data_IF_151373716484
#
_entry.id   IF_151373716484
#
_cell.length_a   1.000
_cell.length_b   1.000
_cell.length_c   1.000
_cell.angle_alpha   90.00
_cell.angle_beta   90.00
_cell.angle_gamma   90.00
#
_symmetry.space_group_name_H-M   'P 1'
#
loop_
_entity.id
_entity.type
_entity.pdbx_description
1 polymer ?
#
# COMPACT_ATOMS: atom_id res chain seq x y z
N UNK A 1 -24.37 25.00 -30.30
CA UNK A 1 -23.98 23.72 -29.48
C UNK A 1 -24.25 24.58 -27.79
N UNK A 2 -24.70 24.57 -27.25
CA UNK A 2 -24.58 24.95 -26.27
C UNK A 2 -23.36 24.54 -25.18
N UNK A 3 -23.10 25.52 -24.18
CA UNK A 3 -21.82 24.11 -23.12
C UNK A 3 -23.06 23.86 -22.40
N UNK A 4 -24.01 23.74 -22.03
CA UNK A 4 -24.63 23.28 -20.89
C UNK A 4 -24.72 22.15 -21.54
N UNK A 5 -25.23 21.89 -22.52
CA UNK A 5 -25.82 20.41 -22.97
C UNK A 5 -24.26 19.41 -23.28
N UNK A 6 -23.37 19.85 -23.61
CA UNK A 6 -21.97 19.22 -23.61
C UNK A 6 -21.71 18.89 -22.24
N UNK A 7 -22.09 19.73 -21.31
CA UNK A 7 -21.47 19.26 -19.63
C UNK A 7 -22.52 18.39 -19.13
N UNK A 8 -23.78 18.24 -19.30
CA UNK A 8 -25.10 17.64 -19.00
C UNK A 8 -24.63 16.09 -19.36
N UNK A 9 -24.60 16.18 -20.74
CA UNK A 9 -23.80 14.68 -21.28
C UNK A 9 -22.56 13.89 -20.66
N UNK A 10 -21.02 14.83 -20.77
CA UNK A 10 -20.28 14.04 -20.00
C UNK A 10 -20.44 14.03 -18.69
N UNK A 11 -21.20 14.86 -17.83
CA UNK A 11 -21.42 14.43 -16.22
C UNK A 11 -22.05 13.17 -16.38
N UNK A 12 -22.86 12.97 -17.51
CA UNK A 12 -23.73 11.49 -17.33
C UNK A 12 -23.35 10.31 -17.85
N UNK A 13 -21.98 10.44 -18.27
CA UNK A 13 -20.87 9.70 -18.91
C UNK A 13 -19.92 9.58 -17.84
N UNK A 14 -19.45 9.84 -16.75
CA UNK A 14 -18.39 9.71 -16.04
C UNK A 14 -19.09 9.00 -14.91
N UNK A 15 -18.37 7.84 -14.32
CA UNK A 15 -18.74 6.99 -13.58
C UNK A 15 -19.05 7.26 -12.35
N UNK A 16 -20.04 7.13 -11.38
CA UNK A 16 -19.79 7.22 -10.03
C UNK A 16 -18.89 6.70 -8.94
N UNK A 17 -17.86 7.10 -8.80
CA UNK A 17 -16.93 6.39 -8.18
C UNK A 17 -17.49 6.50 -6.67
N UNK A 18 -18.57 5.89 -6.50
CA UNK A 18 -18.95 5.07 -4.96
C UNK A 18 -17.81 4.18 -4.02
N UNK A 19 -17.00 4.86 -4.17
CA UNK A 19 -15.70 4.74 -3.21
C UNK A 19 -16.34 4.00 -1.66
N UNK A 20 -15.80 3.16 -1.23
CA UNK A 20 -16.58 2.82 0.13
C UNK A 20 -15.83 3.59 0.73
N UNK A 21 -16.25 4.73 1.55
CA UNK A 21 -15.85 5.60 2.60
C UNK A 21 -15.79 4.96 3.83
N UNK A 22 -15.79 3.72 4.02
CA UNK A 22 -14.65 2.83 5.26
C UNK A 22 -13.41 3.23 5.22
N UNK A 23 -13.22 4.33 6.00
CA UNK A 23 -12.20 5.19 6.28
C UNK A 23 -10.79 4.05 6.10
N UNK A 24 -10.10 4.00 5.24
CA UNK A 24 -8.95 2.94 4.81
C UNK A 24 -7.91 3.36 6.41
N UNK A 25 -8.39 2.71 7.27
CA UNK A 25 -7.41 2.26 8.24
C UNK A 25 -6.58 1.01 8.52
N UNK A 26 -5.44 2.12 8.52
CA UNK A 26 -4.24 1.02 8.71
C UNK A 26 -3.88 0.51 9.85
N UNK A 27 -3.90 -0.66 10.45
CA UNK A 27 -3.62 -0.80 12.02
C UNK A 27 -2.10 -0.75 12.29
N UNK A 28 -1.63 -0.24 13.74
CA UNK A 28 -1.15 0.15 14.00
C UNK A 28 0.11 -1.05 13.90
N UNK A 29 1.58 -1.05 13.76
CA UNK A 29 2.58 -1.97 14.28
C UNK A 29 2.23 -2.48 15.22
N UNK A 30 2.23 -3.59 15.63
CA UNK A 30 2.41 -4.33 16.97
C UNK A 30 3.91 -4.56 17.10
N UNK A 31 4.98 -4.22 17.37
CA UNK A 31 6.49 -4.11 17.75
C UNK A 31 6.37 -5.06 19.00
N UNK A 32 7.89 -5.90 18.83
CA UNK A 32 8.12 -6.26 20.09
C UNK A 32 9.93 -6.28 20.18
N UNK A 33 10.47 -5.69 21.01
CA UNK A 33 12.14 -5.69 20.57
C UNK A 33 12.20 -7.21 21.24
N UNK A 34 12.99 -7.91 20.46
CA UNK A 34 13.72 -9.13 20.77
C UNK A 34 15.69 -9.30 20.86
N UNK A 35 16.45 -8.33 21.94
CA UNK A 35 17.62 -8.49 21.79
C UNK A 35 17.89 -7.21 20.74
N UNK A 36 19.05 -8.07 19.74
CA UNK A 36 19.05 -6.70 18.64
C UNK A 36 18.40 -6.71 17.52
N UNK A 37 17.03 -7.51 17.47
CA UNK A 37 16.12 -7.35 16.99
C UNK A 37 14.77 -7.08 16.92
N UNK A 38 14.09 -6.78 15.90
CA UNK A 38 12.77 -5.82 16.29
C UNK A 38 11.44 -7.36 15.38
N UNK A 39 10.58 -7.49 15.91
CA UNK A 39 9.37 -8.19 15.26
C UNK A 39 8.10 -7.54 15.38
N UNK A 40 7.64 -7.70 14.31
CA UNK A 40 6.45 -6.66 14.03
C UNK A 40 5.35 -7.95 14.07
N UNK A 41 4.36 -8.09 15.07
CA UNK A 41 3.56 -9.48 15.23
C UNK A 41 2.53 -9.30 14.50
N UNK A 42 1.85 -7.91 14.05
CA UNK A 42 1.00 -8.37 13.20
C UNK A 42 0.76 -7.93 11.79
N UNK A 43 2.36 -8.56 11.25
CA UNK A 43 2.59 -8.15 10.13
C UNK A 43 2.06 -8.72 8.80
N UNK A 44 1.08 -9.66 9.15
CA UNK A 44 0.46 -10.69 7.79
C UNK A 44 -1.08 -10.21 8.23
N UNK A 45 -1.14 -9.60 8.69
CA UNK A 45 -3.05 -8.72 9.17
C UNK A 45 -2.48 -6.60 8.24
N UNK A 46 -1.26 -7.28 8.21
CA UNK A 46 -0.84 -5.98 7.83
C UNK A 46 -0.80 -6.12 5.92
N UNK A 47 -0.59 -7.02 5.48
CA UNK A 47 -0.31 -7.45 4.35
C UNK A 47 -1.65 -8.16 3.70
N UNK A 48 -2.50 -8.80 4.61
CA UNK A 48 -3.77 -9.20 4.31
C UNK A 48 -4.95 -7.57 4.49
N UNK A 49 -4.96 -6.66 4.91
CA UNK A 49 -5.23 -5.43 4.98
C UNK A 49 -5.17 -4.73 3.83
N UNK A 50 -3.25 -4.67 3.65
CA UNK A 50 -3.02 -3.97 2.32
C UNK A 50 -3.37 -4.57 0.69
N UNK A 51 -3.87 -6.21 1.22
CA UNK A 51 -3.59 -6.71 0.08
C UNK A 51 -2.64 -6.74 -1.16
N UNK A 52 -1.56 -6.81 -0.33
CA UNK A 52 -0.35 -6.93 -0.93
C UNK A 52 0.86 -8.58 -0.33
N UNK A 53 1.36 -8.66 -1.12
CA UNK A 53 2.36 -10.22 -0.87
C UNK A 53 3.18 -9.62 0.12
N UNK A 54 3.59 -10.80 1.06
CA UNK A 54 4.24 -10.29 1.90
C UNK A 54 5.41 -9.83 1.92
N UNK A 55 6.51 -10.85 0.70
CA UNK A 55 7.27 -10.37 0.42
C UNK A 55 7.96 -9.31 -0.19
N UNK A 56 6.69 -8.71 -0.97
CA UNK A 56 7.05 -6.98 -1.49
C UNK A 56 7.03 -5.96 -0.47
N UNK A 57 6.17 -6.31 0.50
CA UNK A 57 6.01 -5.59 1.65
C UNK A 57 7.28 -5.38 1.95
N UNK A 58 8.06 -6.89 2.83
CA UNK A 58 9.11 -6.78 3.75
C UNK A 58 10.11 -6.58 2.77
N UNK A 59 10.36 -6.38 1.57
CA UNK A 59 11.38 -5.76 0.76
C UNK A 59 11.22 -4.59 0.61
N UNK A 60 10.30 -3.96 0.33
CA UNK A 60 10.40 -2.43 0.82
C UNK A 60 10.88 -1.78 2.35
N UNK A 61 10.38 -2.88 2.89
CA UNK A 61 10.65 -2.34 4.70
C UNK A 61 12.12 -2.79 4.67
N UNK A 62 12.95 -3.04 3.98
CA UNK A 62 14.58 -3.52 3.97
C UNK A 62 14.58 -2.32 3.48
N UNK A 63 14.64 -1.84 2.00
CA UNK A 63 14.83 -0.67 1.45
C UNK A 63 15.14 0.69 2.47
N UNK A 64 13.22 0.93 2.87
CA UNK A 64 13.22 2.23 3.56
C UNK A 64 13.82 2.20 5.51
N UNK A 65 14.08 1.17 5.85
CA UNK A 65 14.92 0.99 7.22
C UNK A 65 16.34 1.02 7.05
N UNK A 66 16.59 0.26 6.01
CA UNK A 66 17.92 0.40 5.68
C UNK A 66 18.81 -0.83 6.20
N UNK A 67 17.67 -1.84 6.49
CA UNK A 67 18.22 -3.34 7.08
C UNK A 67 17.97 -4.55 6.35
N UNK A 68 18.15 -5.73 6.98
CA UNK A 68 17.67 -6.93 6.72
C UNK A 68 16.72 -7.35 7.09
N UNK A 69 15.85 -7.95 7.22
CA UNK A 69 14.21 -8.34 7.41
C UNK A 69 14.21 -9.51 6.66
N UNK A 70 13.40 -11.08 7.87
CA UNK A 70 12.76 -12.05 6.90
C UNK A 70 11.60 -12.46 7.90
N UNK A 71 10.68 -13.11 6.82
CA UNK A 71 9.55 -13.65 7.85
C UNK A 71 9.50 -14.87 8.47
N UNK A 72 9.50 -15.15 9.76
CA UNK A 72 9.54 -16.08 10.63
C UNK A 72 8.39 -17.02 9.77
N UNK A 73 8.21 -18.47 10.98
CA UNK A 73 7.54 -20.10 10.58
C UNK A 73 6.03 -19.27 11.06
N UNK A 74 6.46 -17.94 11.65
CA UNK A 74 4.44 -17.55 12.08
C UNK A 74 4.04 -16.49 11.51
N UNK A 75 4.90 -16.46 10.48
CA UNK A 75 4.65 -15.18 9.92
C UNK A 75 4.72 -14.01 10.33
N UNK A 76 5.42 -13.65 10.98
CA UNK A 76 6.29 -12.33 11.51
C UNK A 76 7.09 -11.71 10.79
N UNK A 77 6.91 -10.02 10.94
CA UNK A 77 8.35 -9.82 9.99
C UNK A 77 9.52 -9.54 11.48
N UNK A 78 10.52 -10.29 11.00
CA UNK A 78 11.75 -9.95 12.03
C UNK A 78 13.04 -9.08 11.25
N UNK A 79 12.97 -7.73 11.72
CA UNK A 79 13.98 -7.01 11.52
C UNK A 79 15.87 -7.09 12.22
N UNK A 80 16.56 -7.09 11.99
CA UNK A 80 17.68 -6.83 12.66
C UNK A 80 17.94 -5.80 12.85
N UNK A 81 18.45 -5.46 13.82
CA UNK A 81 18.14 -3.97 14.50
C UNK A 81 17.00 -3.31 15.25
N UNK A 82 16.82 -2.34 16.38
CA UNK A 82 16.41 -1.86 17.20
C UNK A 82 15.76 -0.21 16.75
N UNK A 83 13.89 -1.01 16.37
CA UNK A 83 13.24 0.18 15.60
C UNK A 83 11.93 0.67 16.10
N UNK A 84 11.48 1.53 16.82
CA UNK A 84 10.43 1.74 17.24
C UNK A 84 9.26 1.93 16.38
N UNK A 85 8.09 1.10 16.93
CA UNK A 85 6.30 1.81 16.31
C UNK A 85 6.10 2.52 15.36
N UNK A 86 6.66 4.09 15.76
CA UNK A 86 6.56 4.67 15.03
C UNK A 86 7.45 5.00 13.52
N UNK A 87 8.84 4.33 13.48
CA UNK A 87 9.56 4.62 12.07
C UNK A 87 9.03 3.58 11.42
N UNK A 88 8.51 2.45 11.93
CA UNK A 88 8.14 1.18 11.16
C UNK A 88 6.73 1.50 10.77
N UNK A 89 5.81 2.00 11.43
CA UNK A 89 4.47 2.77 11.02
C UNK A 89 5.15 4.21 9.84
N UNK A 90 5.69 4.83 9.98
CA UNK A 90 5.63 5.81 8.81
C UNK A 90 6.17 5.13 7.69
N UNK A 91 7.48 4.04 7.90
CA UNK A 91 7.62 3.39 6.58
C UNK A 91 6.19 2.37 5.32
N UNK A 92 5.85 2.11 6.69
CA UNK A 92 4.53 1.41 6.48
C UNK A 92 3.15 2.42 5.94
N UNK A 93 3.15 3.84 6.18
CA UNK A 93 2.45 5.00 5.70
C UNK A 93 3.04 4.83 4.04
N UNK A 94 4.22 5.23 4.08
CA UNK A 94 4.91 5.65 2.78
C UNK A 94 4.47 4.53 1.49
N UNK A 95 4.22 3.46 2.08
CA UNK A 95 4.16 1.82 0.94
C UNK A 95 2.92 1.99 0.76
N UNK A 96 1.71 2.30 1.73
CA UNK A 96 0.57 2.94 1.57
C UNK A 96 0.38 3.80 0.08
N UNK A 97 0.67 4.95 0.43
CA UNK A 97 1.03 5.95 -0.28
C UNK A 97 1.51 5.71 -2.15
N UNK A 98 2.49 4.97 -1.97
CA UNK A 98 3.18 4.56 -3.27
C UNK A 98 2.40 3.51 -3.95
N UNK A 99 2.04 2.20 -2.91
CA UNK A 99 1.74 1.19 -3.54
C UNK A 99 0.68 0.54 -3.50
N UNK A 100 -0.39 1.36 -2.80
CA UNK A 100 -1.66 0.89 -2.79
C UNK A 100 -2.74 1.62 -2.37
N UNK A 101 -2.25 3.09 -2.54
CA UNK A 101 -3.41 4.33 -2.86
C UNK A 101 -3.46 4.68 -4.54
N UNK A 102 -4.29 4.72 -4.93
CA UNK A 102 -4.55 5.09 -6.48
C UNK A 102 -4.08 6.86 -6.33
N UNK A 103 -3.57 7.84 -7.23
CA UNK A 103 -2.85 8.93 -7.51
C UNK A 103 -4.29 9.52 -8.48
N UNK A 104 -5.25 8.81 -8.74
CA UNK A 104 -6.01 9.89 -9.20
C UNK A 104 -7.52 9.85 -8.16
N UNK A 105 -8.06 8.62 -7.51
CA UNK A 105 -9.26 8.71 -7.05
C UNK A 105 -8.60 8.56 -5.20
N UNK A 106 -7.87 8.05 -5.08
CA UNK A 106 -7.28 7.45 -3.31
C UNK A 106 -7.73 6.50 -3.06
N UNK A 107 -8.34 5.82 -3.48
CA UNK A 107 -8.71 4.21 -3.39
C UNK A 107 -7.99 3.54 -2.62
N UNK A 108 -7.42 2.64 -1.93
CA UNK A 108 -6.74 1.95 -2.06
C UNK A 108 -7.53 0.34 -2.85
N UNK A 109 -8.54 0.50 -3.24
CA UNK A 109 -8.43 -0.60 -4.45
C UNK A 109 -7.08 -0.86 -5.65
N UNK A 110 -6.25 -1.29 -5.67
CA UNK A 110 -5.45 -1.36 -6.60
C UNK A 110 -4.45 -2.66 -6.24
N UNK A 111 -4.06 -2.71 -7.58
CA UNK A 111 -3.05 -4.32 -7.93
C UNK A 111 -1.76 -4.07 -8.51
N UNK A 112 -1.07 -4.56 -8.19
CA UNK A 112 0.33 -4.16 -9.02
C UNK A 112 0.57 -5.16 -9.89
N UNK A 113 0.63 -5.02 -11.13
CA UNK A 113 1.15 -5.61 -12.15
C UNK A 113 2.60 -5.56 -13.01
N UNK A 114 3.05 -6.84 -13.04
CA UNK A 114 4.55 -5.93 -14.04
C UNK A 114 4.30 -6.33 -15.38
N UNK A 115 4.44 -5.39 -16.16
CA UNK A 115 5.39 -5.59 -17.81
C UNK A 115 6.34 -5.13 -17.57
N UNK A 116 6.76 -5.93 -18.50
CA UNK A 116 8.69 -5.95 -18.66
C UNK A 116 9.12 -6.11 -17.29
N UNK A 117 10.29 -5.33 -17.37
CA UNK A 117 10.72 -4.20 -16.10
C UNK A 117 10.60 -3.68 -15.12
N UNK A 118 9.21 -3.45 -15.37
CA UNK A 118 8.30 -2.15 -14.64
C UNK A 118 7.29 -2.72 -13.81
N UNK A 119 7.43 -2.12 -12.88
CA UNK A 119 5.88 -1.97 -11.80
C UNK A 119 5.13 -1.37 -11.82
N UNK A 120 4.16 -1.47 -12.24
CA UNK A 120 2.76 -0.38 -12.68
C UNK A 120 1.53 -0.79 -11.53
N UNK A 121 0.91 0.10 -10.73
CA UNK A 121 -0.04 0.42 -10.28
C UNK A 121 -1.25 0.35 -10.59
N UNK A 122 -2.28 -0.31 -11.05
CA UNK A 122 -3.48 -0.51 -11.54
C UNK A 122 -4.84 -0.29 -10.53
N UNK A 123 -5.65 0.57 -10.70
CA UNK A 123 -6.98 1.07 -9.83
C UNK A 123 -7.66 0.32 -10.17
N UNK A 124 -8.74 -0.89 -9.62
CA UNK A 124 -9.93 -1.59 -9.90
C UNK A 124 -10.77 -0.14 -10.07
N UNK A 125 -11.18 0.71 -9.12
CA UNK A 125 -12.22 1.41 -9.28
C UNK A 125 -12.72 2.63 -10.15
N UNK A 126 -11.37 3.44 -10.47
CA UNK A 126 -11.02 4.21 -11.57
C UNK A 126 -10.53 3.98 -13.34
N UNK A 127 -9.85 2.67 -12.75
CA UNK A 127 -9.14 2.22 -13.89
C UNK A 127 -7.39 2.80 -14.55
N UNK A 128 -7.70 3.64 -13.71
CA UNK A 128 -5.76 4.05 -13.87
C UNK A 128 -5.09 3.25 -13.62
N UNK A 129 -3.45 3.62 -14.26
CA UNK A 129 -2.36 3.14 -14.27
C UNK A 129 -1.74 4.19 -13.89
N UNK A 130 -0.61 3.72 -12.83
CA UNK A 130 0.77 4.73 -12.35
C UNK A 130 1.82 3.59 -12.46
N UNK A 131 2.75 4.46 -12.99
CA UNK A 131 3.92 3.73 -12.79
C UNK A 131 4.58 3.82 -11.14
N UNK A 132 4.64 2.63 -10.86
CA UNK A 132 5.55 3.20 -9.22
C UNK A 132 7.21 3.09 -9.30
N UNK A 133 7.28 3.91 -8.67
CA UNK A 133 9.17 4.12 -8.47
C UNK A 133 9.43 2.35 -8.23
N UNK A 134 10.31 2.19 -8.63
CA UNK A 134 10.97 0.77 -8.51
C UNK A 134 12.64 0.84 -8.24
#
# INVERSE_FOLDING_TARGET
MDYDDMLDRAMSETPDIEGSSERFEVPDPEVRQEGNATVVENFQSLCDRLGREPDHVLQFLQTEVGTSAHIDESGRARLTGSFGADRLGTAIDEYVDEFVRCSECGLPDTRLEREGDALLLRCEACGARSATSG
#
